data_IF_861070668674
#
_entry.id   IF_861070668674
#
_cell.length_a   1.000
_cell.length_b   1.000
_cell.length_c   1.000
_cell.angle_alpha   90.00
_cell.angle_beta   90.00
_cell.angle_gamma   90.00
#
_symmetry.space_group_name_H-M   'P 1'
#
loop_
_entity.id
_entity.type
_entity.pdbx_description
1 polymer ?
#
# COMPACT_ATOMS: atom_id res chain seq x y z
N UNK A 1 -0.31 -12.50 12.07
CA UNK A 1 -0.43 -13.19 10.93
C UNK A 1 1.21 -12.50 10.53
N UNK A 2 1.93 -13.17 10.18
CA UNK A 2 3.47 -12.44 9.44
C UNK A 2 3.33 -11.45 8.43
N UNK A 3 4.50 -10.51 8.40
CA UNK A 3 4.73 -9.97 7.11
C UNK A 3 4.09 -10.02 5.71
N UNK A 4 5.27 -11.64 6.09
CA UNK A 4 5.03 -12.24 4.68
C UNK A 4 3.59 -12.78 3.97
N UNK A 5 3.11 -13.53 5.28
CA UNK A 5 1.10 -13.89 4.90
C UNK A 5 0.57 -12.71 5.03
N UNK A 6 0.73 -11.34 5.11
CA UNK A 6 0.14 -10.19 4.34
C UNK A 6 0.08 -9.47 2.68
N UNK A 7 1.45 -9.82 2.46
CA UNK A 7 2.28 -9.79 1.60
C UNK A 7 1.10 -10.86 -0.18
N UNK A 8 1.40 -12.28 0.81
CA UNK A 8 0.83 -13.08 0.02
C UNK A 8 -0.70 -12.99 -0.20
N UNK A 9 -1.43 -12.43 0.88
CA UNK A 9 -2.90 -11.91 1.45
C UNK A 9 -3.16 -10.60 -0.22
N UNK A 10 -2.35 -10.00 -0.08
CA UNK A 10 -2.49 -8.73 -0.83
C UNK A 10 -2.50 -9.27 -2.83
N UNK A 11 -1.14 -10.00 -2.84
CA UNK A 11 -1.25 -10.52 -4.19
C UNK A 11 -2.34 -11.70 -4.83
N UNK A 12 -3.30 -12.25 -3.78
CA UNK A 12 -4.62 -12.76 -3.57
C UNK A 12 -5.75 -12.05 -4.22
N UNK A 13 -5.77 -10.87 -3.97
CA UNK A 13 -6.43 -9.84 -3.92
C UNK A 13 -7.02 -9.63 -5.99
N UNK A 14 -8.08 -9.36 -6.19
CA UNK A 14 -8.75 -8.70 -7.54
C UNK A 14 -9.31 -7.82 -7.76
N UNK A 15 -8.63 -6.56 -8.35
CA UNK A 15 -7.22 -6.81 -8.57
C UNK A 15 -5.93 -6.29 -7.40
N UNK A 16 -4.84 -7.20 -7.61
CA UNK A 16 -3.64 -7.30 -6.78
C UNK A 16 -3.22 -5.64 -5.92
N UNK A 17 -3.18 -5.90 -5.22
CA UNK A 17 -2.70 -4.70 -4.16
C UNK A 17 -1.42 -4.77 -4.09
N UNK A 18 -0.83 -4.31 -5.72
CA UNK A 18 0.62 -4.71 -5.62
C UNK A 18 1.62 -3.80 -4.43
N UNK A 19 1.03 -2.48 -4.60
CA UNK A 19 1.32 -1.73 -3.53
C UNK A 19 2.04 -1.87 -1.95
N UNK A 20 0.36 -2.14 -1.13
CA UNK A 20 0.78 -2.74 -0.37
C UNK A 20 2.00 -3.67 0.12
N UNK A 21 1.29 -4.70 -1.07
CA UNK A 21 2.37 -5.75 -1.15
C UNK A 21 3.94 -5.56 -0.92
N UNK A 22 4.09 -4.62 -1.69
CA UNK A 22 5.52 -4.09 -1.39
C UNK A 22 5.87 -3.40 -0.38
N UNK A 23 4.91 -2.97 0.42
CA UNK A 23 5.05 -2.16 1.65
C UNK A 23 5.24 -3.40 2.97
N UNK A 24 4.28 -4.65 2.57
CA UNK A 24 4.74 -6.18 3.88
C UNK A 24 6.33 -6.44 3.09
N UNK A 25 6.91 -6.59 2.21
CA UNK A 25 8.56 -7.03 2.16
C UNK A 25 9.45 -5.61 2.72
N UNK A 26 9.33 -4.35 2.70
CA UNK A 26 9.62 -3.32 3.66
C UNK A 26 9.51 -3.71 5.35
N UNK A 27 8.50 -4.31 5.55
CA UNK A 27 8.14 -4.57 7.05
C UNK A 27 8.43 -5.82 7.81
N UNK A 28 9.05 -6.64 6.85
CA UNK A 28 9.64 -8.11 7.06
C UNK A 28 11.56 -7.37 7.17
N UNK A 29 11.81 -6.56 6.83
CA UNK A 29 13.37 -6.51 7.28
C UNK A 29 13.62 -5.14 8.03
N UNK A 30 12.60 -4.49 8.53
CA UNK A 30 12.53 -3.58 9.46
C UNK A 30 11.42 -3.36 9.94
N UNK A 31 11.42 -3.57 11.32
CA UNK A 31 10.32 -3.87 12.09
C UNK A 31 9.63 -2.35 12.62
N UNK A 32 10.18 -1.26 12.26
CA UNK A 32 9.98 0.20 12.68
C UNK A 32 9.35 0.84 11.17
N UNK A 33 9.04 -0.24 10.24
CA UNK A 33 8.45 0.65 9.17
C UNK A 33 7.18 0.95 9.32
N UNK A 34 7.24 2.58 9.00
CA UNK A 34 5.75 3.16 9.36
C UNK A 34 4.61 2.93 7.44
N UNK A 35 4.42 2.03 7.69
CA UNK A 35 3.54 1.20 6.97
C UNK A 35 2.27 2.54 6.48
N UNK A 36 1.59 2.08 7.69
CA UNK A 36 0.11 3.12 8.01
C UNK A 36 0.70 4.21 7.24
N UNK A 37 1.75 5.03 7.82
CA UNK A 37 2.11 6.01 7.03
C UNK A 37 1.68 6.35 5.90
N UNK A 38 3.09 5.05 5.13
CA UNK A 38 3.04 5.51 3.58
C UNK A 38 1.79 5.27 3.27
N UNK A 39 0.87 4.31 3.88
CA UNK A 39 -0.31 4.10 2.68
C UNK A 39 -1.35 5.44 3.48
N UNK A 40 -1.38 6.10 4.14
CA UNK A 40 -2.96 7.45 4.77
C UNK A 40 -1.90 9.10 3.50
N UNK A 41 -0.43 8.64 3.29
CA UNK A 41 0.17 9.72 2.70
C UNK A 41 -0.58 9.26 1.13
N UNK A 42 -0.38 8.17 0.48
CA UNK A 42 -0.63 7.62 -0.79
C UNK A 42 -1.98 7.91 -1.30
N UNK A 43 -3.06 7.44 -0.36
CA UNK A 43 -4.44 7.80 0.22
C UNK A 43 -4.81 9.44 -0.06
N UNK A 44 -3.54 10.08 -0.07
CA UNK A 44 -3.95 11.02 0.33
C UNK A 44 -3.58 12.19 -1.17
N UNK A 45 -2.27 11.64 -1.25
CA UNK A 45 -1.94 11.84 -2.93
C UNK A 45 -2.82 11.45 -3.67
N UNK A 46 -3.56 10.26 -4.24
CA UNK A 46 -4.59 10.10 -4.89
C UNK A 46 -5.57 10.49 -4.63
N UNK A 47 -6.49 11.22 -3.70
CA UNK A 47 -7.25 11.96 -3.78
C UNK A 47 -6.65 13.66 -4.33
N UNK A 48 -5.96 14.42 -3.81
CA UNK A 48 -5.46 15.61 -4.11
C UNK A 48 -5.12 15.08 -5.91
N UNK A 49 -4.73 14.61 -6.60
CA UNK A 49 -4.26 14.30 -7.67
C UNK A 49 -6.00 13.89 -8.58
N UNK A 50 -6.72 13.12 -7.52
CA UNK A 50 -7.93 13.27 -8.26
C UNK A 50 -9.19 14.36 -8.60
N UNK A 51 -8.75 15.07 -7.66
CA UNK A 51 -9.22 16.15 -7.25
C UNK A 51 -8.82 17.18 -8.26
N UNK A 52 -7.70 16.96 -8.80
CA UNK A 52 -6.37 17.73 -9.60
C UNK A 52 -6.91 18.05 -11.04
N UNK A 53 -7.29 16.74 -11.46
CA UNK A 53 -7.67 16.05 -12.89
C UNK A 53 -8.91 16.17 -13.16
N UNK A 54 -8.78 16.99 -14.66
CA UNK A 54 -10.67 17.32 -14.67
C UNK A 54 -11.30 15.72 -14.98
N UNK A 55 -12.36 15.58 -14.59
CA UNK A 55 -13.38 14.42 -15.28
C UNK A 55 -13.46 14.50 -16.66
N UNK A 56 -12.33 13.48 -17.23
CA UNK A 56 -12.69 12.99 -18.81
C UNK A 56 -13.49 11.84 -19.25
#
# INVERSE_FOLDING_TARGET
>A
MTPRQHCLTCLQQTPPSVFEAALWVSAEHDAHFARHEVMSDMDQLQRQVGAALPVL
#
